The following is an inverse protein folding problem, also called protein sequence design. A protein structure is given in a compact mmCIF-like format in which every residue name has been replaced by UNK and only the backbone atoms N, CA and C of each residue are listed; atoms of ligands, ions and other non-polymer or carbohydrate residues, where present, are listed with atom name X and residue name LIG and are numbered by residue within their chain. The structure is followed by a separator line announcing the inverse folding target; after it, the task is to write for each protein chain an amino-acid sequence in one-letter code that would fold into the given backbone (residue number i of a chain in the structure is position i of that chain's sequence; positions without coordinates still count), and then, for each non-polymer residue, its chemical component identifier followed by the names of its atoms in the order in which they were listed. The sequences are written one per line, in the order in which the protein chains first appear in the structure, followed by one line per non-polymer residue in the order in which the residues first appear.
data_IF_057371594138
#
_entry.id   IF_057371594138
#
_cell.length_a   1.000
_cell.length_b   1.000
_cell.length_c   1.000
_cell.angle_alpha   90.00
_cell.angle_beta   90.00
_cell.angle_gamma   90.00
#
_symmetry.space_group_name_H-M   'P 1'
#
loop_
_entity.id
_entity.type
_entity.pdbx_description
1 polymer ?
#
# COMPACT_ATOMS: atom_id res chain seq x y z
N UNK A 1 -29.57 6.21 -16.93
CA UNK A 1 -29.22 5.58 -16.15
C UNK A 1 -28.05 5.63 -15.13
N UNK A 2 -27.47 5.93 -14.44
CA UNK A 2 -26.22 6.38 -13.69
C UNK A 2 -25.07 4.94 -14.03
N UNK A 3 -24.20 5.02 -14.75
CA UNK A 3 -23.38 3.76 -14.72
C UNK A 3 -22.50 3.13 -12.86
N UNK A 4 -22.80 1.95 -12.88
CA UNK A 4 -22.37 1.85 -11.55
C UNK A 4 -21.09 1.32 -11.97
N UNK A 5 -20.20 0.37 -10.62
CA UNK A 5 -19.43 0.05 -10.59
C UNK A 5 -19.52 -1.09 -9.67
N UNK A 6 -18.28 -2.41 -9.88
CA UNK A 6 -17.88 -3.07 -8.76
C UNK A 6 -16.90 -2.43 -7.57
N UNK A 7 -17.11 -2.10 -6.36
CA UNK A 7 -15.74 -1.84 -5.60
C UNK A 7 -15.99 -3.25 -4.57
N UNK A 8 -14.37 -3.14 -4.47
CA UNK A 8 -13.56 -4.79 -3.49
C UNK A 8 -13.31 -4.41 -2.42
N UNK A 9 -13.59 -4.78 -1.12
CA UNK A 9 -12.45 -4.76 -0.07
C UNK A 9 -11.57 -5.70 0.14
N UNK A 10 -10.71 -5.75 1.19
CA UNK A 10 -9.70 -6.66 0.85
C UNK A 10 -9.99 -7.99 1.51
N UNK A 11 -11.08 -7.67 1.73
CA UNK A 11 -11.91 -9.62 1.79
C UNK A 11 -12.84 -10.31 0.64
N UNK A 12 -12.78 -9.30 0.03
CA UNK A 12 -13.52 -9.85 -1.65
C UNK A 12 -14.82 -9.36 -1.44
N UNK A 13 -15.33 -9.28 -0.11
CA UNK A 13 -16.84 -8.18 -0.46
C UNK A 13 -16.98 -7.58 -1.32
N UNK A 14 -17.77 -7.85 -2.44
CA UNK A 14 -18.56 -7.04 -3.33
C UNK A 14 -19.42 -5.61 -3.05
N UNK A 15 -19.16 -4.59 -3.61
CA UNK A 15 -20.42 -3.43 -3.37
C UNK A 15 -20.47 -3.12 -5.34
N UNK A 16 -21.79 -2.95 -4.95
CA UNK A 16 -22.25 -1.93 -6.58
C UNK A 16 -22.52 -0.88 -5.94
N UNK A 17 -21.34 0.37 -6.59
CA UNK A 17 -21.69 1.72 -6.31
C UNK A 17 -21.48 2.68 -7.41
N UNK A 18 -22.77 3.52 -7.70
CA UNK A 18 -22.59 4.51 -8.72
C UNK A 18 -21.31 5.40 -9.34
N UNK A 19 -21.00 5.44 -10.37
CA UNK A 19 -19.64 6.43 -10.51
C UNK A 19 -19.62 7.59 -10.10
N UNK A 20 -20.81 8.15 -9.75
CA UNK A 20 -21.21 9.66 -9.41
C UNK A 20 -20.81 10.05 -7.62
N UNK A 21 -20.79 8.09 -7.08
CA UNK A 21 -20.36 8.49 -5.70
C UNK A 21 -18.67 7.69 -5.46
N UNK A 22 -17.87 8.31 -6.53
CA UNK A 22 -16.70 7.09 -6.00
C UNK A 22 -15.98 9.18 -5.92
N UNK A 23 -14.65 8.59 -5.11
CA UNK A 23 -13.82 9.55 -4.60
C UNK A 23 -12.64 9.10 -5.93
N UNK A 24 -11.97 10.15 -6.19
CA UNK A 24 -10.46 9.56 -6.58
C UNK A 24 -9.54 9.58 -5.66
N UNK A 25 -9.02 8.41 -5.40
CA UNK A 25 -7.62 8.93 -4.06
C UNK A 25 -6.26 8.62 -4.73
N UNK A 26 -5.14 8.96 -4.74
CA UNK A 26 -4.14 8.42 -5.42
C UNK A 26 -3.35 7.81 -3.95
N UNK A 27 -2.94 6.81 -4.66
CA UNK A 27 -2.16 5.93 -3.17
C UNK A 27 -0.87 5.64 -3.29
N UNK A 28 0.38 6.13 -2.86
CA UNK A 28 1.41 5.43 -2.81
C UNK A 28 2.52 4.41 -1.97
N UNK A 29 2.87 3.23 -2.81
CA UNK A 29 3.20 2.33 -1.81
C UNK A 29 4.89 1.92 -2.13
N UNK A 30 5.73 1.92 -1.26
CA UNK A 30 7.03 1.20 -1.30
C UNK A 30 7.13 -0.21 -1.25
N UNK A 31 8.09 -0.55 -2.03
CA UNK A 31 8.72 -1.75 -2.62
C UNK A 31 10.08 -1.71 -1.73
N UNK A 32 10.22 -2.33 -1.03
CA UNK A 32 11.50 -2.29 0.19
C UNK A 32 12.00 -3.56 -0.32
N UNK A 33 12.87 -4.19 -0.98
CA UNK A 33 13.72 -5.60 -0.56
C UNK A 33 15.05 -5.06 -0.30
N UNK A 34 14.99 -5.91 0.52
CA UNK A 34 17.21 -5.90 0.76
C UNK A 34 17.45 -7.30 1.41
N UNK A 35 18.59 -8.21 0.48
CA UNK A 35 18.69 -9.53 1.34
C UNK A 35 17.66 -10.64 0.73
N UNK A 36 17.14 -10.35 0.07
CA UNK A 36 15.98 -11.73 -0.57
C UNK A 36 14.96 -11.35 0.30
N UNK A 37 14.35 -10.22 1.14
CA UNK A 37 13.22 -9.82 1.71
C UNK A 37 12.77 -8.69 1.34
N UNK A 38 11.71 -8.59 1.68
CA UNK A 38 10.33 -7.72 1.93
C UNK A 38 10.13 -6.79 2.93
N UNK A 39 9.92 -5.69 3.05
CA UNK A 39 9.52 -5.08 4.45
C UNK A 39 8.17 -4.93 3.91
N UNK A 40 6.89 -5.54 5.14
CA UNK A 40 5.90 -5.18 5.17
C UNK A 40 5.32 -5.35 6.44
N UNK A 41 4.27 -4.06 6.37
CA UNK A 41 3.53 -3.97 7.57
C UNK A 41 2.49 -4.85 7.92
N UNK A 42 2.92 -5.43 8.88
CA UNK A 42 1.45 -6.55 9.73
C UNK A 42 0.36 -5.93 9.87
N UNK A 43 -0.45 -6.94 9.43
CA UNK A 43 -1.78 -6.59 9.97
C UNK A 43 -2.82 -6.95 10.66
N UNK A 44 -3.98 -7.55 11.13
CA UNK A 44 -4.68 -8.14 12.14
C UNK A 44 -4.50 -9.79 11.91
N UNK A 45 -4.47 -9.63 10.16
CA UNK A 45 -4.49 -10.96 9.80
C UNK A 45 -3.51 -11.43 8.55
N UNK A 46 -2.49 -10.55 8.36
CA UNK A 46 -1.84 -10.69 7.23
C UNK A 46 -1.09 -9.50 7.67
N UNK A 47 -0.60 -9.10 6.20
CA UNK A 47 0.30 -7.74 5.44
C UNK A 47 0.09 -7.00 4.66
N UNK A 48 0.42 -6.08 4.44
CA UNK A 48 -0.19 -5.16 3.81
C UNK A 48 1.37 -4.53 3.25
N UNK A 49 1.50 -3.89 1.91
CA UNK A 49 2.58 -2.93 1.72
C UNK A 49 3.05 -1.60 2.55
N UNK A 50 3.97 -1.12 2.73
CA UNK A 50 4.20 0.01 3.33
C UNK A 50 3.97 1.52 2.41
N UNK A 51 2.74 2.27 3.02
CA UNK A 51 2.49 3.43 2.24
C UNK A 51 0.67 3.56 2.33
N UNK A 52 0.47 4.95 1.63
CA UNK A 52 -1.01 5.19 1.79
C UNK A 52 -1.28 6.27 0.78
N UNK A 53 -2.48 7.31 1.37
CA UNK A 53 -2.66 8.52 0.62
C UNK A 53 -2.10 9.44 0.39
N UNK A 54 -1.65 9.41 -0.52
CA UNK A 54 -1.11 11.62 -0.83
C UNK A 54 -1.77 12.55 -0.47
N UNK A 55 -1.57 13.42 0.40
CA UNK A 55 -2.23 14.28 1.05
C UNK A 55 -2.04 15.74 0.23
N UNK A 56 -3.20 16.54 0.12
CA UNK A 56 -3.30 17.56 -0.05
C UNK A 56 -2.04 19.08 -0.12
N UNK A 57 -1.57 18.85 -1.22
CA UNK A 57 0.38 19.94 -1.32
C UNK A 57 1.45 19.22 -1.03
N UNK A 58 1.65 17.64 -1.35
CA UNK A 58 2.36 17.16 -1.27
C UNK A 58 2.55 16.60 -2.89
N UNK A 59 3.82 16.16 -2.98
CA UNK A 59 4.05 15.44 -4.43
C UNK A 59 3.68 13.55 -4.20
N UNK A 60 3.46 13.25 -4.82
CA UNK A 60 3.55 11.78 -4.76
C UNK A 60 5.19 11.18 -4.14
N UNK A 61 6.27 11.80 -4.85
CA UNK A 61 7.53 11.93 -3.76
C UNK A 61 7.57 12.18 -2.25
N UNK A 62 7.04 13.02 -1.92
CA UNK A 62 7.23 13.77 -0.51
C UNK A 62 6.54 12.62 0.43
N UNK A 63 5.06 12.33 -0.07
CA UNK A 63 4.04 11.28 -0.12
C UNK A 63 4.57 10.26 0.42
N UNK A 64 5.71 9.57 -0.73
CA UNK A 64 5.88 7.83 0.02
C UNK A 64 7.25 8.48 0.81
N UNK A 65 7.77 9.11 1.03
CA UNK A 65 8.69 9.43 2.00
C UNK A 65 7.90 9.32 3.39
N UNK A 66 6.87 10.10 3.54
CA UNK A 66 6.63 10.31 4.67
C UNK A 66 5.88 9.29 5.10
N UNK A 67 5.14 8.61 4.55
CA UNK A 67 4.42 7.20 4.47
C UNK A 67 5.59 5.85 5.31
N UNK A 68 6.55 5.83 4.52
CA UNK A 68 7.50 5.45 4.90
C UNK A 68 8.65 5.53 6.44
N UNK A 69 8.27 6.75 6.68
CA UNK A 69 9.38 7.25 7.82
C UNK A 69 7.82 7.00 8.77
N UNK A 70 6.90 7.45 8.88
CA UNK A 70 5.89 7.12 9.74
C UNK A 70 5.38 5.70 10.10
N UNK A 71 5.02 5.12 9.24
CA UNK A 71 5.38 3.67 9.44
C UNK A 71 6.48 2.61 9.87
N UNK A 72 7.46 3.03 9.61
CA UNK A 72 8.73 2.18 10.31
C UNK A 72 9.95 2.73 10.57
N UNK A 73 9.75 3.76 10.53
CA UNK A 73 10.81 5.02 11.08
C UNK A 73 12.02 4.72 10.21
N UNK A 74 12.33 4.50 9.05
CA UNK A 74 12.89 4.43 7.82
C UNK A 74 13.11 5.64 6.71
N UNK A 75 13.97 5.99 6.29
CA UNK A 75 13.92 7.11 5.11
C UNK A 75 14.95 6.87 4.05
N UNK A 76 13.82 6.81 2.80
CA UNK A 76 13.89 6.14 1.43
C UNK A 76 14.06 7.54 0.79
N UNK A 77 14.97 7.28 -0.49
CA UNK A 77 14.90 7.57 -1.55
C UNK A 77 14.64 7.17 -2.28
N UNK A 78 13.13 8.01 -2.87
CA UNK A 78 12.26 6.83 -3.93
C UNK A 78 13.43 6.79 -5.32
N UNK A 79 12.91 5.89 -6.22
CA UNK A 79 13.97 5.99 -7.00
C UNK A 79 13.04 5.78 -8.52
N UNK A 80 12.11 4.39 -8.75
CA UNK A 80 11.30 4.47 -9.98
C UNK A 80 10.07 3.68 -9.66
N UNK A 81 9.22 4.27 -10.45
CA UNK A 81 7.41 3.57 -10.14
C UNK A 81 7.92 2.46 -11.27
N UNK A 82 7.73 1.50 -10.40
CA UNK A 82 8.22 -0.14 -11.49
C UNK A 82 6.03 -0.59 -11.64
N UNK A 83 5.60 -0.04 -10.73
CA UNK A 83 4.05 -0.88 -11.09
C UNK A 83 2.95 0.63 -10.97
N UNK A 84 1.54 0.50 -11.49
CA UNK A 84 0.74 1.43 -11.47
C UNK A 84 -0.41 0.87 -11.54
N UNK A 85 -1.97 0.91 -10.69
CA UNK A 85 -2.75 0.23 -10.71
C UNK A 85 -3.94 1.31 -10.52
N UNK A 86 -5.00 0.52 -11.33
CA UNK A 86 -6.28 1.50 -10.96
C UNK A 86 -7.07 0.26 -9.90
N UNK A 87 -7.85 1.08 -8.96
CA UNK A 87 -8.37 -0.32 -8.08
C UNK A 87 -9.68 0.90 -7.34
N UNK A 88 -11.04 -0.20 -7.88
CA UNK A 88 -12.25 0.18 -7.39
C UNK A 88 -12.41 -0.13 -5.73
N UNK A 89 -12.16 0.68 -4.59
CA UNK A 89 -12.31 -0.06 -3.00
C UNK A 89 -12.90 0.47 -2.15
N UNK A 90 -13.96 0.09 -1.53
CA UNK A 90 -14.72 0.55 -0.17
C UNK A 90 -14.31 -0.68 0.59
N UNK A 91 -14.21 -0.05 1.73
CA UNK A 91 -13.66 -0.58 3.32
C UNK A 91 -15.13 -2.07 3.57
N UNK A 92 -15.79 -1.30 3.63
CA UNK A 92 -17.03 -1.05 4.02
C UNK A 92 -18.46 -1.29 3.26
N UNK A 93 -20.04 -1.56 4.00
CA UNK A 93 -21.16 -1.04 3.52
C UNK A 93 -21.08 0.70 3.44
N UNK A 94 -20.98 0.84 4.62
CA UNK A 94 -20.64 2.23 5.09
C UNK A 94 -19.62 3.48 4.39
N UNK A 95 -18.43 2.95 4.27
CA UNK A 95 -17.20 3.31 4.14
C UNK A 95 -17.59 4.37 2.56
N UNK A 96 -17.12 5.45 2.60
CA UNK A 96 -16.86 5.99 1.03
C UNK A 96 -16.13 5.29 0.08
N UNK A 97 -16.28 4.73 -1.24
CA UNK A 97 -15.77 3.84 -1.80
C UNK A 97 -14.89 4.68 -2.46
N UNK A 98 -13.81 4.58 -3.44
CA UNK A 98 -13.00 5.27 -4.04
C UNK A 98 -12.31 4.62 -5.33
N UNK A 99 -12.29 5.50 -6.23
CA UNK A 99 -11.04 4.57 -7.25
C UNK A 99 -10.05 5.14 -7.29
N UNK A 100 -9.00 4.32 -6.84
CA UNK A 100 -7.59 4.40 -6.40
C UNK A 100 -6.67 4.30 -7.60
N UNK A 101 -5.93 5.58 -7.68
CA UNK A 101 -5.02 5.14 -8.74
C UNK A 101 -3.68 5.05 -7.58
N UNK A 102 -3.34 3.71 -7.68
CA UNK A 102 -1.64 3.33 -7.04
C UNK A 102 -0.41 3.63 -8.18
N UNK A 103 0.43 3.92 -7.27
CA UNK A 103 1.76 3.46 -7.83
C UNK A 103 2.65 3.39 -6.79
N UNK A 104 3.54 2.51 -7.21
CA UNK A 104 4.49 1.19 -6.49
C UNK A 104 6.05 2.13 -7.07
N UNK A 105 7.15 2.24 -6.17
CA UNK A 105 8.22 2.71 -5.67
C UNK A 105 9.15 1.45 -5.45
N UNK A 106 10.24 1.81 -5.94
CA UNK A 106 11.36 1.23 -5.79
C UNK A 106 12.20 2.38 -4.82
N UNK A 107 13.00 1.75 -4.27
CA UNK A 107 13.96 3.36 -3.16
C UNK A 107 15.46 3.14 -4.03
N UNK A 108 16.34 4.03 -3.99
CA UNK A 108 18.06 4.11 -4.31
C UNK A 108 18.28 4.19 -2.97
N UNK A 109 18.26 4.55 -2.02
CA UNK A 109 18.65 4.51 -0.98
C UNK A 109 17.64 4.10 0.46
N UNK A 110 18.17 3.59 1.34
CA UNK A 110 17.26 3.14 2.75
C UNK A 110 18.39 3.64 3.61
N UNK A 111 18.11 4.18 4.77
CA UNK A 111 18.35 4.64 6.37
C UNK A 111 17.50 4.43 7.39
N UNK A 112 18.23 4.20 8.55
CA UNK A 112 17.27 4.72 9.89
C UNK A 112 16.94 3.03 10.44
N UNK A 113 16.67 3.24 11.34
CA UNK A 113 16.26 1.07 11.79
C UNK A 113 15.09 1.83 12.16
N UNK A 114 14.03 0.45 12.04
CA UNK A 114 13.02 0.22 12.46
C UNK A 114 12.46 0.67 13.74
N UNK A 115 11.29 1.06 13.58
CA UNK A 115 10.48 1.33 14.97
C UNK A 115 8.86 1.90 14.35
N UNK A 116 7.95 2.02 14.99
CA UNK A 116 7.05 2.07 14.55
C UNK A 116 6.11 3.31 15.79
N UNK A 117 7.50 4.28 16.38
CA UNK A 117 7.06 5.28 17.57
C UNK A 117 6.20 6.57 16.73
N UNK A 118 6.45 6.90 15.29
CA UNK A 118 5.68 7.68 14.37
C UNK A 118 4.23 7.17 13.93
N UNK A 119 3.48 6.46 14.00
CA UNK A 119 2.04 5.78 13.61
C UNK A 119 0.90 6.43 14.86
N UNK A 120 0.26 6.81 13.28
CA UNK A 120 -0.73 7.94 13.92
C UNK A 120 -1.87 7.04 14.71
N UNK A 121 -2.74 7.47 15.67
CA UNK A 121 -3.83 6.83 16.19
C UNK A 121 -4.60 6.28 15.57
N UNK A 122 -4.80 6.72 14.41
CA UNK A 122 -5.76 6.49 13.00
C UNK A 122 -5.50 5.10 12.57
N UNK A 123 -4.11 4.65 12.54
CA UNK A 123 -3.07 4.11 11.74
C UNK A 123 -3.23 3.02 12.95
N UNK A 124 -3.01 2.88 14.07
CA UNK A 124 -2.86 1.75 15.14
C UNK A 124 -4.54 1.22 15.18
N UNK A 125 -5.06 1.53 14.12
CA UNK A 125 -6.44 0.77 14.54
C UNK A 125 -6.34 -0.48 13.26
N UNK A 126 -5.70 -0.13 12.63
CA UNK A 126 -5.27 -1.20 10.79
C UNK A 126 -4.05 -1.79 11.40
N UNK A 127 -3.17 -1.36 11.85
CA UNK A 127 -1.66 -1.89 11.80
C UNK A 127 -1.98 -2.32 13.44
N UNK A 128 -1.25 -3.85 13.46
CA UNK A 128 -1.66 -4.16 15.04
C UNK A 128 0.39 -4.37 15.42
N UNK A 129 1.67 -3.97 14.68
CA UNK A 129 2.78 -4.11 15.05
C UNK A 129 3.84 -3.52 14.01
N UNK A 130 5.52 -3.65 14.80
CA UNK A 130 6.36 -3.42 13.84
C UNK A 130 6.20 -3.80 12.61
N UNK A 131 6.77 -2.97 11.62
CA UNK A 131 7.10 -3.59 10.41
C UNK A 131 7.89 -4.82 10.16
N UNK A 132 8.13 -6.15 9.48
CA UNK A 132 8.69 -7.18 9.18
C UNK A 132 9.45 -7.24 8.19
N UNK A 133 10.24 -7.92 8.25
CA UNK A 133 10.92 -8.32 6.46
C UNK A 133 10.40 -9.59 6.96
N UNK A 134 9.83 -10.42 5.41
CA UNK A 134 9.28 -11.72 5.54
C UNK A 134 10.16 -11.73 3.69
N UNK A 135 10.87 -13.06 4.52
CA UNK A 135 11.17 -13.57 2.89
C UNK A 135 10.97 -13.92 1.75
N UNK A 136 11.37 -13.44 0.34
CA UNK A 136 10.86 -13.55 -0.35
C UNK A 136 10.09 -15.05 -1.07
N UNK A 137 10.18 -16.33 -0.45
CA UNK A 137 10.50 -17.72 -0.79
C UNK A 137 9.13 -17.64 0.28
N UNK A 138 8.94 -17.38 0.89
CA UNK A 138 7.17 -17.12 1.80
C UNK A 138 6.43 -16.21 1.67
N UNK A 139 6.56 -15.74 0.58
CA UNK A 139 5.86 -14.81 0.38
C UNK A 139 4.19 -15.53 -0.12
N UNK A 140 3.95 -16.85 -1.04
CA UNK A 140 2.83 -17.48 -0.88
C UNK A 140 1.86 -17.90 0.06
N UNK A 141 2.90 -17.96 0.96
CA UNK A 141 2.40 -18.36 2.46
C UNK A 141 1.08 -17.82 3.39
N UNK A 142 1.52 -16.39 3.33
CA UNK A 142 1.30 -14.76 3.88
C UNK A 142 -0.27 -15.00 3.38
N UNK A 143 -1.35 -13.96 4.40
CA UNK A 143 -2.40 -13.40 3.63
C UNK A 143 -1.67 -12.11 3.37
N UNK A 144 -1.78 -11.87 2.23
CA UNK A 144 -1.58 -10.28 1.61
C UNK A 144 -3.16 -8.92 1.68
N UNK A 145 -2.99 -8.58 2.49
CA UNK A 145 -3.99 -7.74 2.08
C UNK A 145 -3.94 -6.18 1.74
N UNK A 146 -3.61 -6.20 0.77
CA UNK A 146 -3.64 -5.06 -0.65
C UNK A 146 -4.59 -5.38 -1.60
N UNK A 147 -5.21 -3.99 -2.26
CA UNK A 147 -5.67 -4.46 -3.81
C UNK A 147 -5.12 -5.21 -5.23
N UNK A 148 -3.60 -5.22 -5.35
CA UNK A 148 -3.04 -5.43 -5.99
C UNK A 148 -2.15 -6.43 -5.74
N UNK A 149 -2.01 -7.80 -6.11
CA UNK A 149 -1.61 -8.62 -5.34
C UNK A 149 0.03 -8.66 -5.15
N UNK A 150 0.88 -9.31 -4.37
CA UNK A 150 1.90 -9.22 -4.21
C UNK A 150 3.24 -9.90 -5.26
N UNK A 151 2.54 -10.77 -6.09
CA UNK A 151 3.16 -11.64 -7.23
C UNK A 151 3.23 -10.79 -8.33
N UNK A 152 2.30 -9.83 -8.60
CA UNK A 152 1.69 -8.79 -9.53
C UNK A 152 2.93 -7.57 -9.39
N UNK A 153 3.05 -7.45 -7.77
CA UNK A 153 3.83 -5.96 -7.64
C UNK A 153 5.43 -6.49 -8.09
N UNK A 154 5.70 -8.00 -7.39
CA UNK A 154 7.11 -8.38 -7.59
C UNK A 154 7.46 -8.37 -8.95
N UNK A 155 6.76 -9.21 -9.97
CA UNK A 155 6.67 -9.35 -11.24
C UNK A 155 7.01 -7.72 -11.93
N UNK A 156 6.43 -7.29 -11.31
CA UNK A 156 6.83 -5.81 -11.96
C UNK A 156 8.22 -5.36 -11.70
N UNK A 157 8.40 -5.68 -10.24
CA UNK A 157 10.11 -5.25 -9.87
C UNK A 157 11.55 -5.61 -10.25
N UNK A 158 10.70 -7.33 -10.79
CA UNK A 158 12.02 -8.04 -11.61
C UNK A 158 12.20 -7.47 -12.91
N UNK A 159 11.30 -7.40 -13.72
CA UNK A 159 10.99 -6.76 -15.11
C UNK A 159 12.32 -5.20 -15.08
N UNK A 160 12.02 -4.63 -13.94
CA UNK A 160 12.52 -3.43 -13.95
C UNK A 160 13.49 -3.32 -13.40
N UNK A 161 14.75 -4.37 -13.00
CA UNK A 161 16.19 -4.66 -13.22
C UNK A 161 17.22 -4.87 -14.37
#
# INVERSE_FOLDING_TARGET
MTKSIICKDVFGNQYTVPVDELNIRVGVYAVIIEDNKILLTRQWDGYSLIGGGVEKGETIEESIVREVEEETGLIIMPDKIIHRATTFFKRNSEAQANQSIQLYFTHSQLHGQINNDNITDSEKTYTNGTPEWVDLDKIDGINFRHSVSLREILGAYSDGK
#
